data_IF_503077631338
#
_entry.id   IF_503077631338
#
_cell.length_a   1.000
_cell.length_b   1.000
_cell.length_c   1.000
_cell.angle_alpha   90.00
_cell.angle_beta   90.00
_cell.angle_gamma   90.00
#
_symmetry.space_group_name_H-M   'P 1'
#
loop_
_entity.id
_entity.type
_entity.pdbx_description
1 polymer ?
#
# COMPACT_ATOMS: atom_id res chain seq x y z
N UNK A 1 21.52 -2.53 -28.86
CA UNK A 1 20.31 -1.87 -28.27
C UNK A 1 19.14 -2.25 -28.44
N UNK A 2 18.70 -1.93 -29.68
CA UNK A 2 17.22 -1.21 -29.83
C UNK A 2 16.77 -3.15 -30.52
N UNK A 3 17.44 -4.01 -30.95
CA UNK A 3 17.51 -5.28 -30.95
C UNK A 3 16.98 -5.99 -29.65
N UNK A 4 18.46 -5.91 -29.36
CA UNK A 4 18.42 -6.43 -27.41
C UNK A 4 17.46 -6.16 -26.58
N UNK A 5 16.43 -4.89 -26.25
CA UNK A 5 15.65 -4.29 -25.91
C UNK A 5 14.44 -5.28 -26.35
N UNK A 6 13.85 -5.29 -27.89
CA UNK A 6 13.23 -6.21 -28.31
C UNK A 6 12.93 -7.27 -27.75
N UNK A 7 14.22 -8.04 -27.70
CA UNK A 7 14.18 -8.84 -27.10
C UNK A 7 13.50 -9.58 -25.85
N UNK A 8 14.10 -8.87 -25.08
CA UNK A 8 14.00 -8.92 -23.23
C UNK A 8 12.18 -8.26 -22.94
N UNK A 9 12.10 -7.11 -23.89
CA UNK A 9 10.78 -6.84 -23.56
C UNK A 9 9.70 -7.99 -24.02
N UNK A 10 9.86 -8.68 -25.04
CA UNK A 10 8.92 -10.03 -26.21
C UNK A 10 9.34 -11.04 -24.86
N UNK A 11 10.82 -11.22 -23.80
CA UNK A 11 10.74 -12.50 -23.15
C UNK A 11 9.94 -12.22 -21.56
N UNK A 12 9.56 -10.97 -21.38
CA UNK A 12 8.82 -10.43 -20.26
C UNK A 12 7.39 -10.44 -20.83
N UNK A 13 6.85 -9.88 -21.66
CA UNK A 13 5.35 -10.28 -22.26
C UNK A 13 5.14 -11.24 -21.75
N UNK A 14 3.64 -11.29 -21.50
CA UNK A 14 2.79 -12.71 -20.98
C UNK A 14 3.01 -13.55 -22.50
N UNK A 15 3.13 -14.85 -22.08
CA UNK A 15 3.54 -15.68 -22.93
C UNK A 15 2.04 -16.07 -23.34
N UNK A 16 1.88 -15.90 -25.12
CA UNK A 16 0.48 -16.66 -25.32
C UNK A 16 0.28 -18.01 -25.45
N UNK A 17 -0.81 -18.16 -24.09
CA UNK A 17 -1.27 -19.55 -23.92
C UNK A 17 -1.67 -19.91 -25.28
N UNK A 18 -1.46 -20.41 -26.22
CA UNK A 18 -2.09 -21.00 -27.28
C UNK A 18 -2.91 -22.27 -26.68
N UNK A 19 -4.14 -22.02 -26.84
CA UNK A 19 -4.76 -23.45 -26.27
C UNK A 19 -4.70 -24.02 -27.45
N UNK A 20 -3.98 -25.35 -27.13
CA UNK A 20 -3.57 -26.23 -27.62
C UNK A 20 -4.89 -27.02 -27.73
N UNK A 21 -5.45 -26.79 -29.15
CA UNK A 21 -6.64 -28.00 -29.08
C UNK A 21 -5.79 -29.23 -30.32
N UNK A 22 -5.98 -30.38 -29.65
CA UNK A 22 -5.58 -30.95 -29.70
C UNK A 22 -6.87 -31.76 -31.02
N UNK A 23 -6.70 -31.80 -32.18
CA UNK A 23 -7.34 -32.41 -33.22
C UNK A 23 -7.74 -33.63 -32.25
N UNK A 24 -9.41 -33.67 -32.56
CA UNK A 24 -9.86 -35.10 -32.04
C UNK A 24 -9.77 -36.22 -32.85
N UNK A 25 -10.18 -37.27 -32.91
CA UNK A 25 -10.29 -38.47 -33.51
C UNK A 25 -10.92 -38.72 -34.94
N UNK A 26 -11.28 -37.52 -35.28
CA UNK A 26 -12.57 -37.35 -36.48
C UNK A 26 -11.92 -35.86 -37.45
N UNK A 27 -10.93 -35.52 -36.82
CA UNK A 27 -11.01 -34.25 -38.16
C UNK A 27 -9.31 -34.49 -39.09
N UNK A 28 -9.10 -35.53 -39.16
CA UNK A 28 -8.28 -35.25 -40.02
C UNK A 28 -8.86 -35.91 -41.39
N UNK A 29 -10.35 -36.09 -41.70
CA UNK A 29 -10.96 -36.06 -43.03
C UNK A 29 -12.02 -34.90 -43.50
N UNK A 30 -11.21 -33.30 -43.77
CA UNK A 30 -11.44 -32.36 -44.17
C UNK A 30 -12.46 -31.02 -43.30
N UNK A 31 -12.18 -31.36 -42.25
CA UNK A 31 -12.82 -30.12 -41.23
C UNK A 31 -11.81 -29.99 -40.68
N UNK A 32 -10.71 -29.04 -40.94
CA UNK A 32 -9.64 -28.62 -40.39
C UNK A 32 -10.27 -27.05 -40.16
N UNK A 33 -11.35 -26.76 -39.56
CA UNK A 33 -11.62 -25.25 -39.06
C UNK A 33 -11.34 -24.95 -37.45
N UNK A 34 -10.27 -24.28 -37.06
CA UNK A 34 -10.12 -23.81 -35.45
C UNK A 34 -11.26 -23.61 -35.04
N UNK A 35 -12.19 -24.15 -33.93
CA UNK A 35 -13.18 -23.56 -33.25
C UNK A 35 -13.02 -21.75 -32.62
N UNK A 36 -14.45 -21.52 -33.02
CA UNK A 36 -14.32 -20.12 -33.24
C UNK A 36 -13.63 -19.44 -31.28
N UNK A 37 -14.06 -20.21 -30.57
CA UNK A 37 -13.13 -20.04 -29.29
C UNK A 37 -11.69 -19.70 -28.83
N UNK A 38 -11.45 -20.71 -29.92
CA UNK A 38 -9.59 -20.46 -29.99
C UNK A 38 -8.97 -19.39 -30.78
N UNK A 39 -9.74 -19.29 -31.71
CA UNK A 39 -9.12 -18.02 -32.77
C UNK A 39 -9.61 -16.17 -31.89
N UNK A 40 -11.47 -16.18 -31.15
CA UNK A 40 -11.25 -15.30 -30.34
C UNK A 40 -10.02 -15.21 -28.84
N UNK A 41 -9.61 -16.41 -28.39
CA UNK A 41 -8.87 -16.54 -27.57
C UNK A 41 -7.66 -16.24 -27.88
N UNK A 42 -6.80 -16.21 -28.78
CA UNK A 42 -5.79 -15.86 -29.73
C UNK A 42 -6.13 -14.74 -29.88
N UNK A 43 -6.48 -13.88 -30.41
CA UNK A 43 -6.92 -12.59 -30.51
C UNK A 43 -6.91 -11.55 -29.69
N UNK A 44 -7.48 -12.05 -28.40
CA UNK A 44 -7.71 -11.52 -26.96
C UNK A 44 -6.11 -12.15 -26.53
N UNK A 45 -5.50 -12.73 -26.83
CA UNK A 45 -3.58 -12.56 -25.70
C UNK A 45 -3.35 -11.95 -26.71
N UNK A 46 -2.96 -11.79 -27.98
CA UNK A 46 -2.57 -10.64 -29.09
C UNK A 46 -2.72 -9.40 -28.72
N UNK A 47 -4.21 -9.24 -28.26
CA UNK A 47 -3.80 -7.98 -27.42
C UNK A 47 -3.99 -7.50 -26.55
N UNK A 48 -3.92 -8.40 -25.47
CA UNK A 48 -3.19 -8.33 -24.14
C UNK A 48 -1.70 -8.40 -24.17
N UNK A 49 -1.29 -8.75 -25.19
CA UNK A 49 0.10 -8.47 -25.34
C UNK A 49 0.51 -7.23 -25.97
N UNK A 50 -0.24 -6.54 -26.96
CA UNK A 50 0.13 -5.31 -27.18
C UNK A 50 -0.33 -4.26 -26.39
N UNK A 51 -1.32 -4.36 -25.64
CA UNK A 51 -1.42 -3.47 -24.60
C UNK A 51 -0.55 -3.37 -23.42
N UNK A 52 0.11 -4.97 -22.70
CA UNK A 52 1.61 -5.06 -21.60
C UNK A 52 2.26 -4.44 -22.64
N UNK A 53 2.71 -4.27 -23.72
CA UNK A 53 3.81 -3.61 -24.80
C UNK A 53 3.73 -2.16 -24.31
N UNK A 54 2.60 -1.48 -24.28
CA UNK A 54 2.10 -0.01 -24.61
C UNK A 54 2.10 0.29 -23.04
N UNK A 55 1.66 -0.32 -22.16
CA UNK A 55 1.56 -0.21 -20.49
C UNK A 55 3.12 -0.08 -20.32
N UNK A 56 3.82 -0.69 -20.39
CA UNK A 56 5.16 -0.63 -20.43
C UNK A 56 5.69 1.07 -19.66
N UNK A 57 6.44 1.21 -18.67
CA UNK A 57 7.00 2.49 -18.41
C UNK A 57 7.76 2.55 -19.01
N UNK A 58 9.10 1.71 -19.75
CA UNK A 58 9.90 2.33 -20.35
C UNK A 58 9.69 2.29 -22.35
N UNK A 59 7.94 2.10 -22.62
CA UNK A 59 8.00 2.12 -23.75
C UNK A 59 8.07 3.43 -24.57
N UNK A 60 8.01 4.99 -24.42
CA UNK A 60 7.91 5.91 -24.80
C UNK A 60 9.95 6.53 -24.88
N UNK A 61 10.73 5.21 -24.26
CA UNK A 61 12.48 5.94 -24.22
C UNK A 61 13.31 4.55 -24.82
N UNK A 62 14.04 5.38 -25.47
CA UNK A 62 14.54 4.66 -26.81
C UNK A 62 15.94 4.29 -26.15
N UNK A 63 16.18 4.47 -24.66
CA UNK A 63 17.92 3.96 -24.20
C UNK A 63 17.33 3.22 -23.34
N UNK A 64 16.07 2.99 -23.12
CA UNK A 64 16.27 1.80 -21.68
C UNK A 64 15.51 1.07 -21.36
N UNK A 65 15.89 0.24 -21.13
CA UNK A 65 15.38 -1.43 -21.06
C UNK A 65 15.06 -1.43 -19.65
N UNK A 66 13.46 -1.04 -18.97
CA UNK A 66 13.05 -1.52 -17.62
C UNK A 66 12.90 -2.91 -17.31
N UNK A 67 12.79 -3.59 -16.46
CA UNK A 67 12.20 -4.95 -16.04
C UNK A 67 11.56 -4.86 -15.13
N UNK A 68 10.41 -5.04 -15.45
CA UNK A 68 8.74 -4.75 -14.49
C UNK A 68 8.54 -6.22 -13.62
N UNK A 69 9.83 -6.84 -13.39
CA UNK A 69 9.45 -8.50 -12.68
C UNK A 69 9.70 -8.20 -11.51
N UNK A 70 8.81 -9.22 -10.68
CA UNK A 70 8.71 -8.77 -8.94
C UNK A 70 9.22 -9.65 -8.75
N UNK A 71 10.39 -8.94 -8.03
CA UNK A 71 11.48 -9.64 -7.17
C UNK A 71 10.92 -10.52 -5.67
N UNK A 72 10.04 -11.72 -5.78
CA UNK A 72 9.55 -12.48 -4.58
C UNK A 72 10.57 -12.14 -3.60
N UNK A 73 11.36 -12.49 -4.01
CA UNK A 73 12.48 -12.76 -2.85
C UNK A 73 12.63 -11.91 -1.63
N UNK A 74 12.93 -10.51 -2.51
CA UNK A 74 13.53 -9.61 -1.84
C UNK A 74 12.40 -8.73 -1.11
N UNK A 75 11.19 -8.47 -1.97
CA UNK A 75 10.06 -8.38 -1.72
C UNK A 75 9.33 -9.08 -0.22
N UNK A 76 9.40 -10.12 -0.18
CA UNK A 76 8.79 -11.12 0.75
C UNK A 76 9.64 -10.96 2.22
N UNK A 77 10.60 -10.57 1.97
CA UNK A 77 11.69 -10.54 3.13
C UNK A 77 12.39 -9.41 3.75
N UNK A 78 12.05 -8.34 2.91
CA UNK A 78 12.28 -7.01 3.44
C UNK A 78 11.38 -6.05 3.14
N UNK A 79 10.15 -5.97 2.72
CA UNK A 79 9.05 -5.57 2.80
C UNK A 79 8.20 -5.95 3.34
N UNK A 80 7.35 -5.06 3.80
CA UNK A 80 5.61 -4.54 4.35
C UNK A 80 4.84 -5.44 3.65
N UNK A 81 4.47 -6.59 4.38
CA UNK A 81 3.36 -7.16 3.35
C UNK A 81 1.75 -6.05 3.55
N UNK A 82 1.81 -5.54 4.64
CA UNK A 82 0.55 -4.31 4.24
C UNK A 82 1.08 -3.48 5.47
N UNK A 83 0.61 -2.39 5.23
CA UNK A 83 0.96 -0.95 6.20
C UNK A 83 0.83 -1.31 7.55
N UNK A 84 1.34 -1.28 8.82
CA UNK A 84 1.80 -1.14 10.18
C UNK A 84 0.27 -0.25 10.64
N UNK A 85 -0.10 -0.74 11.95
CA UNK A 85 -0.87 0.13 12.97
C UNK A 85 0.36 1.04 13.21
N UNK A 86 0.37 2.72 13.29
CA UNK A 86 -1.13 3.20 13.63
C UNK A 86 -1.26 3.99 11.97
N UNK A 87 -0.24 3.87 10.89
CA UNK A 87 -0.98 4.61 9.88
C UNK A 87 -1.89 4.32 8.96
N UNK A 88 -2.46 4.98 8.22
CA UNK A 88 -3.52 4.68 7.36
C UNK A 88 -3.09 4.50 5.76
N UNK A 89 -1.97 5.03 5.57
CA UNK A 89 -1.32 5.20 3.81
C UNK A 89 0.11 4.57 3.95
N UNK A 90 0.26 4.06 3.24
CA UNK A 90 1.73 3.26 2.45
C UNK A 90 2.45 4.51 2.31
N UNK A 91 2.44 5.75 1.63
CA UNK A 91 3.47 7.01 1.69
C UNK A 91 3.79 7.84 2.92
N UNK A 92 2.78 7.63 4.09
CA UNK A 92 2.64 7.92 5.24
C UNK A 92 4.01 7.38 6.11
N UNK A 93 3.82 5.98 6.10
CA UNK A 93 4.14 4.87 6.75
C UNK A 93 5.78 5.11 6.38
N UNK A 94 5.75 4.80 5.10
CA UNK A 94 7.29 4.96 4.14
C UNK A 94 8.06 6.37 4.53
N UNK A 95 7.24 7.65 4.52
CA UNK A 95 8.08 8.93 4.95
C UNK A 95 8.36 9.07 6.03
N UNK A 96 7.70 7.96 7.28
CA UNK A 96 7.59 8.61 8.54
C UNK A 96 9.06 7.41 9.09
N UNK A 97 10.08 6.74 8.11
CA UNK A 97 11.23 5.75 8.30
C UNK A 97 12.74 6.14 7.35
N UNK A 98 11.58 7.14 6.56
CA UNK A 98 12.60 8.24 5.72
C UNK A 98 14.33 8.30 6.68
N UNK A 99 14.05 8.80 7.40
CA UNK A 99 15.43 9.34 7.84
C UNK A 99 15.78 8.07 8.58
N UNK A 100 17.39 7.63 8.96
CA UNK A 100 18.11 7.05 9.52
C UNK A 100 18.64 7.24 10.52
N UNK A 101 18.32 6.62 11.76
CA UNK A 101 18.87 6.69 13.32
C UNK A 101 19.99 6.62 13.73
N UNK A 102 21.11 6.00 12.99
CA UNK A 102 22.36 5.89 13.13
C UNK A 102 23.67 7.09 13.46
N UNK A 103 24.13 6.61 14.14
CA UNK A 103 25.38 7.92 14.88
C UNK A 103 26.06 8.34 13.30
N UNK A 104 26.17 7.41 12.54
CA UNK A 104 27.22 7.61 11.60
C UNK A 104 26.22 8.65 10.14
N UNK A 105 25.17 8.83 10.24
CA UNK A 105 24.06 9.49 9.50
C UNK A 105 23.97 10.49 10.35
N UNK A 106 23.87 11.32 11.62
CA UNK A 106 23.61 12.36 12.45
C UNK A 106 24.43 12.96 13.12
N UNK A 107 24.37 13.95 13.25
CA UNK A 107 25.15 14.77 14.28
C UNK A 107 24.69 13.92 15.49
N UNK A 108 25.75 14.08 16.53
CA UNK A 108 25.57 13.56 17.97
C UNK A 108 24.76 13.85 18.51
N UNK A 109 24.25 15.12 18.96
CA UNK A 109 23.03 15.59 19.46
C UNK A 109 21.94 15.11 18.69
N UNK A 110 21.81 15.04 17.43
CA UNK A 110 20.29 14.87 16.81
C UNK A 110 20.17 13.28 17.08
N UNK A 111 21.43 12.39 16.64
CA UNK A 111 21.20 11.18 17.27
C UNK A 111 20.55 10.57 18.75
N UNK A 112 21.33 11.57 19.80
CA UNK A 112 20.78 11.31 21.08
C UNK A 112 19.09 12.23 21.60
N UNK A 113 18.55 12.84 20.58
CA UNK A 113 17.22 13.90 20.59
C UNK A 113 16.56 12.56 20.44
N UNK A 114 16.73 11.85 18.84
CA UNK A 114 15.97 10.87 17.77
C UNK A 114 15.42 9.46 18.77
N UNK A 115 17.10 9.12 19.23
CA UNK A 115 16.86 7.70 20.24
C UNK A 115 16.63 8.00 22.02
N UNK A 116 16.06 9.17 22.09
CA UNK A 116 15.72 8.91 23.51
C UNK A 116 14.08 8.56 23.55
N UNK A 117 14.20 7.27 24.62
CA UNK A 117 12.87 7.16 24.94
C UNK A 117 11.81 8.50 25.66
N UNK A 118 10.55 8.18 25.03
CA UNK A 118 9.28 9.16 25.39
C UNK A 118 9.20 9.14 27.20
N UNK A 119 9.57 7.79 27.98
CA UNK A 119 9.77 7.55 29.61
C UNK A 119 11.10 7.45 29.98
N UNK A 120 11.59 8.37 30.77
CA UNK A 120 12.70 8.22 31.26
C UNK A 120 12.38 7.82 32.85
N UNK A 121 12.72 7.14 33.03
CA UNK A 121 12.80 6.69 35.20
C UNK A 121 14.17 6.62 35.81
N UNK A 122 14.48 7.39 36.97
CA UNK A 122 15.18 7.45 38.14
C UNK A 122 15.79 5.86 38.06
N UNK A 123 16.77 5.38 38.46
CA UNK A 123 16.76 3.97 39.02
C UNK A 123 16.58 4.36 40.81
N UNK A 124 16.14 3.62 41.45
CA UNK A 124 16.13 3.97 42.56
C UNK A 124 15.17 4.72 43.69
N UNK A 125 14.27 5.36 42.22
CA UNK A 125 13.32 6.00 43.07
C UNK A 125 12.12 5.79 42.81
N UNK A 126 11.31 5.83 44.14
CA UNK A 126 9.72 5.06 43.84
C UNK A 126 9.23 6.28 43.72
N UNK A 127 8.40 6.04 42.23
CA UNK A 127 7.68 6.60 41.45
C UNK A 127 5.98 7.39 42.36
N UNK A 128 5.78 8.42 43.02
CA UNK A 128 4.40 8.62 43.45
C UNK A 128 3.64 8.93 42.48
N UNK A 129 2.61 8.99 42.78
CA UNK A 129 0.77 9.06 41.64
C UNK A 129 1.18 10.20 41.47
N UNK A 130 0.76 10.83 40.55
CA UNK A 130 0.10 12.46 39.68
C UNK A 130 -0.34 12.62 40.72
N UNK A 131 -0.49 13.88 41.22
CA UNK A 131 -0.88 14.77 42.11
C UNK A 131 -1.73 15.74 40.99
N UNK A 132 -3.27 15.88 40.74
CA UNK A 132 -3.42 17.16 40.24
C UNK A 132 -3.47 18.18 41.06
N UNK A 133 -3.00 19.30 40.42
CA UNK A 133 -2.65 20.67 41.10
C UNK A 133 -4.03 21.42 41.26
N UNK A 134 -4.97 22.32 41.97
CA UNK A 134 -6.36 22.70 42.15
C UNK A 134 -7.13 23.05 40.54
N UNK A 135 -5.76 23.50 39.51
CA UNK A 135 -6.34 24.56 38.27
C UNK A 135 -6.94 23.33 37.83
N UNK A 136 -5.78 21.97 37.60
CA UNK A 136 -5.65 21.00 36.90
C UNK A 136 -7.08 19.75 37.32
N UNK A 137 -6.85 20.11 38.50
CA UNK A 137 -8.12 19.03 39.02
C UNK A 137 -9.34 19.48 38.60
N UNK A 138 -9.45 20.65 38.91
CA UNK A 138 -10.84 21.79 38.39
C UNK A 138 -11.39 21.25 36.98
N UNK A 139 -9.72 21.15 35.92
CA UNK A 139 -10.17 20.87 34.29
C UNK A 139 -10.16 20.09 34.14
N UNK A 140 -9.99 18.75 35.05
CA UNK A 140 -10.17 17.07 34.53
C UNK A 140 -11.79 16.93 34.90
N UNK A 141 -12.14 17.59 36.08
CA UNK A 141 -13.80 17.83 36.78
C UNK A 141 -14.50 18.44 35.16
N UNK A 142 -14.40 19.33 34.95
CA UNK A 142 -14.85 20.02 34.12
C UNK A 142 -15.32 18.94 32.56
N UNK A 143 -13.92 18.68 32.42
CA UNK A 143 -13.81 18.11 31.00
C UNK A 143 -14.60 16.33 31.46
N UNK A 144 -14.61 15.90 32.51
CA UNK A 144 -15.78 14.98 32.88
C UNK A 144 -16.66 15.27 32.82
N UNK A 145 -17.73 15.90 33.63
CA UNK A 145 -18.54 16.77 33.72
C UNK A 145 -19.37 16.93 32.33
N UNK A 146 -18.74 17.49 31.13
CA UNK A 146 -18.47 18.07 29.99
C UNK A 146 -19.05 16.49 28.51
N UNK A 147 -18.23 15.49 29.15
CA UNK A 147 -18.41 14.23 29.21
C UNK A 147 -19.61 13.48 29.19
N UNK A 148 -19.96 13.47 30.06
CA UNK A 148 -21.41 13.22 31.27
C UNK A 148 -22.20 14.33 30.22
N UNK A 149 -22.29 15.20 30.30
CA UNK A 149 -23.02 15.76 30.07
C UNK A 149 -23.15 15.39 28.27
N UNK A 150 -22.66 15.64 27.15
CA UNK A 150 -22.93 15.03 26.27
C UNK A 150 -23.28 13.71 26.34
N UNK A 151 -22.83 12.80 27.38
CA UNK A 151 -23.72 11.38 27.28
C UNK A 151 -25.04 11.59 27.62
N UNK A 152 -25.26 12.67 28.09
CA UNK A 152 -27.07 12.90 28.79
C UNK A 152 -27.98 13.65 27.79
N UNK A 153 -27.09 14.14 27.06
CA UNK A 153 -28.30 14.70 25.73
C UNK A 153 -29.43 14.13 25.36
N UNK A 154 -29.30 12.32 25.12
CA UNK A 154 -30.71 11.52 24.79
C UNK A 154 -31.36 10.79 25.55
N UNK A 155 -32.39 11.03 26.23
CA UNK A 155 -33.57 10.41 25.22
C UNK A 155 -34.88 11.26 25.93
N UNK A 156 -35.67 11.91 25.69
CA UNK A 156 -37.17 12.00 25.97
C UNK A 156 -37.84 12.87 24.29
N UNK A 157 -38.58 12.18 23.87
CA UNK A 157 -39.15 12.10 22.71
C UNK A 157 -38.26 12.78 21.61
N UNK A 158 -38.33 11.87 20.76
CA UNK A 158 -38.73 12.36 18.71
C UNK A 158 -37.64 12.66 18.10
N UNK A 159 -36.87 12.76 16.88
CA UNK A 159 -36.29 13.04 16.27
C UNK A 159 -34.78 13.06 16.12
N UNK A 160 -33.75 12.72 15.78
CA UNK A 160 -32.60 12.78 15.48
C UNK A 160 -32.49 14.31 14.13
N UNK A 161 -31.86 15.51 14.41
CA UNK A 161 -31.96 16.35 13.61
C UNK A 161 -30.27 16.30 12.68
N UNK A 162 -30.41 15.76 11.67
CA UNK A 162 -28.88 15.66 10.80
C UNK A 162 -28.63 17.12 10.40
N UNK A 163 -26.88 17.20 10.78
CA UNK A 163 -27.08 18.40 10.32
C UNK A 163 -26.76 18.87 8.81
N UNK A 164 -26.96 19.99 8.16
CA UNK A 164 -26.87 20.50 7.59
C UNK A 164 -25.93 20.92 6.73
N UNK A 165 -25.55 20.43 6.11
CA UNK A 165 -24.37 20.38 4.85
C UNK A 165 -24.19 21.97 4.81
N UNK A 166 -23.23 22.43 5.31
CA UNK A 166 -22.43 24.05 4.68
C UNK A 166 -21.90 24.07 3.72
N UNK A 167 -22.84 24.25 2.62
CA UNK A 167 -21.91 24.64 1.19
C UNK A 167 -21.85 25.56 1.12
N UNK A 168 -19.95 26.12 0.95
CA UNK A 168 -19.43 26.56 0.24
C UNK A 168 -18.18 25.77 0.01
#
# INVERSE_FOLDING_TARGET
FEAEKAAEVAAELPKEEVVGVLPGWGVWANQQKEPRWVTAAREKAAREREKAAASRADAALKFVVLSEKWDKKAMTKYSTQSVPFPFDSKDTYERSMRQPLGRQYNADSAFRDLTRPAVLKNTGVVIEPIRYTKPVAQKAEEVAAKQVKAKVLTVAGGMFKQPKKRQQ
#
